data_IF_904404789062
#
_entry.id   IF_904404789062
#
_cell.length_a   1.000
_cell.length_b   1.000
_cell.length_c   1.000
_cell.angle_alpha   90.00
_cell.angle_beta   90.00
_cell.angle_gamma   90.00
#
_symmetry.space_group_name_H-M   'P 1'
#
loop_
_entity.id
_entity.type
_entity.pdbx_description
1 polymer ?
#
# COMPACT_ATOMS: atom_id res chain seq x y z
N UNK A 1 6.34 -6.21 -14.01
CA UNK A 1 5.03 -5.66 -13.09
C UNK A 1 5.31 -5.99 -11.64
N UNK A 2 4.29 -4.87 -11.34
CA UNK A 2 4.86 -4.68 -9.32
C UNK A 2 3.56 -5.16 -9.31
N UNK A 3 3.11 -5.20 -7.81
CA UNK A 3 1.85 -5.32 -7.09
C UNK A 3 1.63 -3.34 -7.07
N UNK A 4 0.62 -3.25 -6.62
CA UNK A 4 0.43 -1.49 -6.37
C UNK A 4 -0.68 -2.02 -5.01
N UNK A 5 -0.21 -0.45 -4.15
CA UNK A 5 -1.26 -0.42 -3.07
C UNK A 5 -2.49 0.77 -3.37
N UNK A 6 -3.14 0.83 -2.82
CA UNK A 6 -4.88 1.21 -3.79
C UNK A 6 -5.32 2.28 -2.42
N UNK A 7 -6.37 2.87 -2.82
CA UNK A 7 -6.98 3.75 -1.57
C UNK A 7 -7.42 3.27 -0.35
N UNK A 8 -7.69 1.86 -0.26
CA UNK A 8 -8.17 1.37 1.17
C UNK A 8 -7.40 1.21 1.90
N UNK A 9 -5.99 1.01 1.79
CA UNK A 9 -5.18 1.42 2.52
C UNK A 9 -5.14 2.74 3.21
N UNK A 10 -5.21 4.00 2.74
CA UNK A 10 -5.27 5.16 3.70
C UNK A 10 -6.09 5.34 4.71
N UNK A 11 -5.67 6.00 5.63
CA UNK A 11 -6.03 5.81 7.01
C UNK A 11 -5.74 4.56 8.00
N UNK A 12 -5.90 3.39 7.17
CA UNK A 12 -5.85 2.02 7.70
C UNK A 12 -4.28 1.64 8.16
N UNK A 13 -3.58 1.68 7.14
CA UNK A 13 -2.02 1.37 7.26
C UNK A 13 -1.95 0.59 8.23
N UNK A 14 -1.85 -0.69 8.43
CA UNK A 14 -2.41 -2.15 9.10
C UNK A 14 -0.77 -2.49 9.23
N UNK A 15 -0.13 -2.27 8.33
CA UNK A 15 1.34 -3.20 7.80
C UNK A 15 1.93 -4.52 7.63
N UNK A 16 0.83 -5.07 7.82
CA UNK A 16 0.70 -6.73 8.10
C UNK A 16 1.71 -7.09 6.56
N UNK A 17 1.40 -6.96 5.43
CA UNK A 17 2.29 -6.66 4.27
C UNK A 17 3.17 -6.84 4.09
N UNK A 18 4.21 -5.99 4.94
CA UNK A 18 5.77 -5.59 5.31
C UNK A 18 6.35 -6.97 5.23
N UNK A 19 6.03 -7.14 6.56
CA UNK A 19 5.95 -8.78 7.15
C UNK A 19 7.09 -9.85 5.95
N UNK A 20 5.62 -10.25 5.24
CA UNK A 20 5.95 -11.00 4.14
C UNK A 20 6.14 -10.75 2.71
N UNK A 21 7.29 -9.37 3.23
CA UNK A 21 7.83 -9.12 1.65
C UNK A 21 9.22 -9.77 1.36
N UNK A 22 9.80 -10.34 0.83
CA UNK A 22 10.88 -11.31 0.61
C UNK A 22 12.25 -10.03 0.47
N UNK A 23 11.86 -8.78 -0.34
CA UNK A 23 12.60 -8.07 -0.68
C UNK A 23 12.46 -6.51 -0.50
N UNK A 24 11.78 -6.58 0.83
CA UNK A 24 11.78 -5.43 1.43
C UNK A 24 11.39 -3.69 0.73
N UNK A 25 10.55 -4.16 -0.21
CA UNK A 25 9.87 -3.02 -1.11
C UNK A 25 9.17 -2.32 -0.55
N UNK A 26 8.37 -1.96 0.36
CA UNK A 26 7.53 -1.13 1.28
C UNK A 26 8.14 0.19 1.47
N UNK A 27 7.47 0.87 1.47
CA UNK A 27 7.58 2.58 1.47
C UNK A 27 6.51 3.14 2.64
N UNK A 28 6.83 3.95 3.57
CA UNK A 28 5.83 4.10 4.73
C UNK A 28 6.25 5.63 4.72
N UNK A 29 4.54 6.53 4.50
CA UNK A 29 4.50 7.43 4.76
C UNK A 29 3.18 7.51 5.74
N UNK A 30 2.80 9.24 6.31
CA UNK A 30 1.80 9.11 7.39
C UNK A 30 0.95 8.34 7.45
N UNK A 31 0.22 8.15 6.43
CA UNK A 31 -1.69 6.96 6.79
C UNK A 31 -1.26 6.24 5.47
N UNK A 32 0.17 5.82 4.88
CA UNK A 32 -0.18 5.01 3.69
C UNK A 32 1.21 4.18 3.65
N UNK A 33 1.22 3.45 2.42
CA UNK A 33 2.61 2.76 2.49
C UNK A 33 2.51 2.47 0.84
N UNK A 34 3.24 2.61 0.17
CA UNK A 34 3.80 2.53 -1.18
C UNK A 34 4.68 1.46 -0.88
N UNK A 35 4.09 0.81 -2.81
CA UNK A 35 5.79 -0.44 -2.85
C UNK A 35 6.24 0.42 -4.06
N UNK A 36 7.56 -0.22 -4.01
CA UNK A 36 8.68 0.13 -4.87
C UNK A 36 8.78 -0.34 -6.29
N UNK A 37 8.14 0.00 -7.08
CA UNK A 37 7.73 -0.53 -8.39
C UNK A 37 9.03 -1.20 -9.40
N UNK A 38 10.22 -0.47 -8.63
CA UNK A 38 11.95 -1.47 -9.53
C UNK A 38 12.70 -2.48 -8.58
N UNK A 39 11.64 -2.90 -6.96
CA UNK A 39 11.86 -3.43 -6.40
C UNK A 39 11.56 -4.71 -6.43
N UNK A 40 9.82 -4.41 -6.27
CA UNK A 40 9.23 -5.38 -6.63
C UNK A 40 9.41 -7.25 -7.26
N UNK A 41 9.12 -7.94 -7.06
CA UNK A 41 9.50 -8.93 -7.58
C UNK A 41 8.07 -9.91 -8.06
N UNK A 42 7.38 -9.22 -7.99
CA UNK A 42 5.92 -9.96 -8.49
C UNK A 42 5.23 -11.44 -7.58
N UNK A 43 5.35 -11.18 -6.80
CA UNK A 43 5.69 -12.67 -5.68
C UNK A 43 3.55 -13.00 -5.21
N UNK A 44 3.56 -11.69 -5.20
CA UNK A 44 2.00 -11.80 -5.02
C UNK A 44 1.26 -11.93 -3.45
N UNK A 45 3.02 -12.32 -2.61
CA UNK A 45 2.60 -12.82 -1.01
C UNK A 45 1.75 -11.86 -0.35
N UNK A 46 2.10 -10.33 -0.38
CA UNK A 46 1.19 -9.37 0.29
C UNK A 46 -0.12 -9.16 -0.27
N UNK A 47 -0.65 -9.60 -1.05
CA UNK A 47 -2.05 -9.21 -1.52
C UNK A 47 -3.07 -10.21 -0.59
N UNK A 48 -3.08 -10.99 -0.16
CA UNK A 48 -3.48 -11.70 0.67
C UNK A 48 -3.34 -10.98 2.28
N UNK A 49 -2.28 -10.54 2.55
CA UNK A 49 -2.00 -10.34 4.08
C UNK A 49 -3.02 -9.00 4.36
N UNK A 50 -3.27 -8.25 3.08
CA UNK A 50 -3.73 -7.14 3.63
C UNK A 50 -4.92 -7.40 4.16
N UNK A 51 -5.62 -6.82 5.04
CA UNK A 51 -6.80 -7.06 5.86
C UNK A 51 -7.51 -6.02 5.36
N UNK A 52 -7.45 -5.06 4.33
CA UNK A 52 -8.50 -4.46 3.92
C UNK A 52 -8.41 -4.40 2.31
N UNK A 53 -7.96 -5.86 1.85
CA UNK A 53 -7.44 -6.42 0.35
C UNK A 53 -7.12 -4.20 -0.50
N UNK A 54 -6.35 -3.85 0.13
CA UNK A 54 -5.68 -2.64 -0.74
C UNK A 54 -4.34 -2.75 -1.76
N UNK A 55 -4.15 -4.15 -1.93
CA UNK A 55 -2.87 -4.30 -2.47
C UNK A 55 -3.32 -5.55 -3.92
N UNK A 56 -3.20 -5.05 -4.96
CA UNK A 56 -3.44 -5.63 -6.50
C UNK A 56 -1.80 -5.53 -7.06
N UNK A 57 -2.03 -6.86 -8.13
CA UNK A 57 -1.23 -6.37 -9.23
C UNK A 57 -1.91 -5.27 -9.88
N UNK A 58 -0.29 -4.70 -10.57
CA UNK A 58 -0.85 -3.60 -11.56
C UNK A 58 -2.12 -3.73 -12.62
N UNK A 59 -1.73 -4.54 -13.51
CA UNK A 59 -3.03 -5.18 -14.20
C UNK A 59 -4.57 -5.44 -14.21
N UNK A 60 -4.13 -6.09 -12.75
CA UNK A 60 -5.73 -5.93 -11.51
C UNK A 60 -6.57 -4.71 -10.59
N UNK A 61 -5.62 -4.05 -11.03
CA UNK A 61 -5.97 -2.54 -10.36
C UNK A 61 -7.41 -2.18 -10.89
N UNK A 62 -8.37 -1.81 -10.26
CA UNK A 62 -9.46 -1.55 -10.48
C UNK A 62 -9.63 0.27 -11.51
N UNK A 63 -10.49 0.21 -12.21
CA UNK A 63 -10.10 1.34 -13.35
C UNK A 63 -10.10 2.35 -12.93
N UNK A 64 -11.06 2.88 -12.02
CA UNK A 64 -11.01 3.79 -10.90
C UNK A 64 -9.95 4.21 -10.41
N UNK A 65 -8.93 3.36 -10.23
CA UNK A 65 -7.88 3.36 -8.89
C UNK A 65 -6.19 3.17 -9.84
N UNK A 66 -6.69 3.28 -11.15
CA UNK A 66 -5.46 2.95 -12.17
C UNK A 66 -4.04 4.50 -12.16
N UNK A 67 -4.79 5.46 -11.27
CA UNK A 67 -3.37 6.31 -10.81
C UNK A 67 -2.86 6.12 -9.35
N UNK A 68 -2.99 5.18 -9.02
CA UNK A 68 -2.56 4.48 -7.93
C UNK A 68 -1.11 3.94 -8.53
N UNK A 69 -0.81 3.56 -9.58
CA UNK A 69 0.42 2.76 -10.11
C UNK A 69 1.60 4.01 -10.20
N UNK A 70 1.21 5.22 -10.63
CA UNK A 70 2.23 6.06 -10.52
C UNK A 70 2.33 6.94 -9.64
N UNK A 71 0.99 7.09 -8.35
CA UNK A 71 1.32 7.11 -7.00
C UNK A 71 2.54 6.62 -6.31
N UNK A 72 2.35 5.51 -6.82
CA UNK A 72 3.39 4.20 -5.52
C UNK A 72 4.55 4.49 -5.87
N UNK A 73 5.25 4.57 -7.41
CA UNK A 73 6.33 4.57 -7.72
C UNK A 73 6.89 6.60 -7.31
N UNK A 74 6.34 7.11 -7.48
CA UNK A 74 6.45 8.57 -7.09
C UNK A 74 6.76 8.41 -5.58
N UNK A 75 5.76 8.40 -4.21
CA UNK A 75 6.11 7.79 -3.22
C UNK A 75 7.00 7.26 -2.62
N UNK A 76 6.97 5.97 -3.25
CA UNK A 76 8.64 5.09 -3.19
C UNK A 76 9.81 5.90 -3.09
N UNK A 77 10.13 6.66 -4.14
CA UNK A 77 11.62 7.63 -3.76
C UNK A 77 11.70 8.52 -3.04
N UNK A 78 9.89 9.40 -2.48
CA UNK A 78 10.64 9.77 -1.36
C UNK A 78 10.25 9.43 -0.03
N UNK A 79 9.80 8.58 0.16
CA UNK A 79 9.06 7.72 1.40
C UNK A 79 10.73 6.88 2.10
N UNK A 80 10.68 6.63 3.38
CA UNK A 80 11.43 5.65 4.07
C UNK A 80 11.13 4.33 3.73
N UNK A 81 11.69 2.97 3.85
CA UNK A 81 12.16 2.27 3.77
C UNK A 81 11.15 1.55 4.83
N UNK A 82 9.96 0.63 5.24
CA UNK A 82 9.54 -0.43 5.99
C UNK A 82 9.66 -1.72 6.14
N UNK A 83 9.95 -2.36 7.35
CA UNK A 83 10.83 -3.51 7.03
C UNK A 83 10.00 -4.59 8.05
N UNK A 84 9.10 -4.14 9.16
CA UNK A 84 8.38 -4.67 10.18
C UNK A 84 7.42 -3.95 10.57
N UNK A 85 6.44 -4.69 10.24
CA UNK A 85 5.10 -4.42 10.81
C UNK A 85 5.01 -3.85 12.17
N UNK A 86 4.11 -2.47 12.31
CA UNK A 86 3.47 -1.39 13.77
C UNK A 86 2.41 -1.84 13.51
N UNK A 87 1.88 -1.16 14.74
CA UNK A 87 0.45 -0.82 15.06
C UNK A 87 -0.28 -0.67 14.24
N UNK A 88 -1.50 -0.90 13.44
CA UNK A 88 -2.22 -0.22 12.52
C UNK A 88 -2.45 1.76 13.04
N UNK A 89 -3.27 1.86 12.06
CA UNK A 89 -3.27 3.81 12.79
C UNK A 89 -4.57 3.13 14.21
N UNK A 90 -4.74 4.26 14.83
CA UNK A 90 -5.85 4.47 15.37
C UNK A 90 -7.26 4.58 15.29
N UNK A 91 -6.94 5.09 14.08
CA UNK A 91 -8.70 5.35 13.18
C UNK A 91 -8.91 3.81 12.03
N UNK A 92 -7.91 3.21 12.15
CA UNK A 92 -8.07 2.27 11.19
C UNK A 92 -9.08 1.15 10.95
N UNK A 93 -10.17 1.27 12.24
CA UNK A 93 -11.14 0.53 11.96
C UNK A 93 -12.00 1.32 11.77
N UNK A 94 -12.31 2.27 11.77
CA UNK A 94 -13.23 3.65 11.32
C UNK A 94 -13.13 3.27 9.97
N UNK A 95 -11.89 3.64 9.50
CA UNK A 95 -11.53 3.83 7.82
C UNK A 95 -11.90 2.53 6.94
N UNK A 96 -11.60 1.26 7.48
CA UNK A 96 -11.78 -0.04 6.33
C UNK A 96 -12.57 -0.44 6.02
N UNK A 97 -13.51 -0.11 5.49
CA UNK A 97 -14.97 0.08 4.64
C UNK A 97 -15.15 2.06 3.87
N UNK A 98 -14.25 2.96 4.46
CA UNK A 98 -14.91 3.97 3.96
C UNK A 98 -13.76 3.99 2.33
N UNK A 99 -14.49 4.41 1.38
CA UNK A 99 -14.25 4.81 -0.11
C UNK A 99 -13.95 6.56 -0.07
N UNK A 100 -12.97 6.52 -1.53
CA UNK A 100 -12.73 7.98 -2.05
C UNK A 100 -12.13 8.49 -1.05
N UNK A 101 -10.82 7.26 -0.52
CA UNK A 101 -10.27 8.25 0.68
C UNK A 101 -8.78 8.64 0.30
N UNK A 102 -8.28 8.65 -1.37
CA UNK A 102 -7.04 9.60 -1.77
C UNK A 102 -7.08 11.27 -1.47
N UNK A 103 -7.98 11.82 -1.20
CA UNK A 103 -7.92 12.95 -0.64
C UNK A 103 -7.97 13.20 0.67
N UNK A 104 -7.73 12.06 1.66
CA UNK A 104 -7.09 12.02 2.69
C UNK A 104 -5.92 11.85 3.20
N UNK A 105 -5.32 11.41 1.51
CA UNK A 105 -3.64 10.93 1.91
C UNK A 105 -3.39 12.04 2.26
N UNK A 106 -1.87 11.65 3.28
CA UNK A 106 -0.98 12.98 3.74
C UNK A 106 0.69 12.34 3.14
N UNK A 107 1.19 13.54 2.38
CA UNK A 107 2.56 13.30 1.70
C UNK A 107 3.75 13.42 2.80
#
# INVERSE_FOLDING_TARGET
>A
MTHVVTESCIKCRYTDCVDVCPVDCFREGPNFLAIDPDECIDCAVCVAECPVNAIYAEEDVPGDQQHFTELNAELAKAWPSITKTKSPLPEADEFKDVKEKLALLER
#
